data_IF_397180868862
#
_entry.id   IF_397180868862
#
_cell.length_a   1.000
_cell.length_b   1.000
_cell.length_c   1.000
_cell.angle_alpha   90.00
_cell.angle_beta   90.00
_cell.angle_gamma   90.00
#
_symmetry.space_group_name_H-M   'P 1'
#
loop_
_entity.id
_entity.type
_entity.pdbx_description
1 polymer ?
#
# COMPACT_ATOMS: atom_id res chain seq x y z
N UNK A 1 -0.29 28.48 -24.52
CA UNK A 1 -0.27 29.57 -23.46
C UNK A 1 -0.64 29.78 -22.27
N UNK A 2 0.01 29.60 -21.51
CA UNK A 2 1.25 29.59 -20.94
C UNK A 2 1.91 28.73 -19.58
N UNK A 3 2.67 28.11 -19.34
CA UNK A 3 3.14 26.95 -18.46
C UNK A 3 4.15 27.94 -17.40
N UNK A 4 3.98 29.04 -17.85
CA UNK A 4 5.07 29.98 -17.15
C UNK A 4 4.71 30.65 -15.40
N UNK A 5 3.35 30.59 -15.69
CA UNK A 5 2.89 31.65 -14.38
C UNK A 5 2.72 31.17 -12.96
N UNK A 6 2.50 29.45 -13.08
CA UNK A 6 2.72 28.96 -11.88
C UNK A 6 4.30 28.37 -11.55
N UNK A 7 5.16 28.52 -12.07
CA UNK A 7 6.56 28.44 -11.96
C UNK A 7 7.14 29.48 -10.93
N UNK A 8 6.71 30.92 -11.65
CA UNK A 8 7.19 32.32 -10.88
C UNK A 8 6.33 32.62 -9.16
N UNK A 9 5.22 31.89 -8.99
CA UNK A 9 4.48 32.03 -8.15
C UNK A 9 5.31 31.10 -7.11
N UNK A 10 6.09 30.14 -7.16
CA UNK A 10 6.44 29.03 -6.25
C UNK A 10 7.87 29.24 -5.90
N UNK A 11 8.46 30.68 -6.29
CA UNK A 11 9.73 31.29 -6.07
C UNK A 11 10.08 32.36 -5.30
N UNK A 12 8.80 33.18 -4.73
CA UNK A 12 8.74 34.08 -4.02
C UNK A 12 7.92 33.75 -2.42
N UNK A 13 8.26 32.74 -2.56
CA UNK A 13 7.77 32.29 -0.71
C UNK A 13 8.61 31.26 -0.55
N UNK A 14 9.96 32.23 -0.16
CA UNK A 14 11.13 31.95 0.52
C UNK A 14 10.54 31.63 2.60
N UNK A 15 9.70 30.50 2.71
CA UNK A 15 9.46 31.05 4.22
C UNK A 15 9.46 29.27 3.94
N UNK A 16 10.44 28.80 5.38
CA UNK A 16 10.57 27.64 5.56
C UNK A 16 9.29 26.46 6.05
N UNK A 17 8.80 25.50 5.07
CA UNK A 17 7.87 24.71 5.50
C UNK A 17 8.13 24.56 6.49
N UNK A 18 7.73 24.81 8.20
CA UNK A 18 7.82 23.48 8.85
C UNK A 18 6.92 22.82 8.90
N UNK A 19 7.31 21.24 9.09
CA UNK A 19 6.77 19.91 9.32
C UNK A 19 5.35 20.43 10.37
N UNK A 20 4.94 20.72 9.67
CA UNK A 20 3.06 20.71 10.14
C UNK A 20 2.21 19.41 9.75
N UNK A 21 2.81 18.23 10.37
CA UNK A 21 2.08 16.94 10.68
C UNK A 21 0.73 17.92 11.63
N UNK A 22 -0.27 17.66 10.77
CA UNK A 22 -1.49 17.82 11.03
C UNK A 22 -1.75 17.19 12.52
N UNK A 23 -1.77 17.74 13.88
CA UNK A 23 -2.29 16.74 14.90
C UNK A 23 -3.70 17.08 14.91
N UNK A 24 -4.53 15.74 14.14
CA UNK A 24 -5.71 15.99 14.45
C UNK A 24 -5.43 15.49 15.66
N UNK A 25 -6.39 16.11 16.81
CA UNK A 25 -6.64 16.20 18.25
C UNK A 25 -7.87 15.00 17.91
N UNK A 26 -7.55 14.21 18.67
CA UNK A 26 -8.57 13.51 18.91
C UNK A 26 -10.15 13.67 19.29
N UNK A 27 -11.04 14.59 18.24
CA UNK A 27 -12.40 14.38 19.21
C UNK A 27 -13.00 13.85 20.21
N UNK A 28 -13.14 14.45 21.05
CA UNK A 28 -13.78 13.68 22.28
C UNK A 28 -14.82 13.26 21.86
N UNK A 29 -15.92 11.91 22.34
CA UNK A 29 -16.75 11.34 22.33
C UNK A 29 -18.05 12.18 22.31
N UNK A 30 -17.78 13.39 23.02
CA UNK A 30 -18.81 13.91 22.86
C UNK A 30 -19.31 15.01 21.65
N UNK A 31 -17.95 15.73 21.53
CA UNK A 31 -18.07 16.12 20.10
C UNK A 31 -18.71 15.25 18.97
N UNK A 32 -17.78 14.02 19.03
CA UNK A 32 -18.34 12.97 17.70
C UNK A 32 -20.07 13.02 17.87
N UNK A 33 -20.60 13.16 19.15
CA UNK A 33 -21.88 12.83 19.18
C UNK A 33 -22.60 13.91 18.71
N UNK A 34 -22.31 14.98 19.02
CA UNK A 34 -22.91 16.26 18.32
C UNK A 34 -22.63 16.72 17.69
N UNK A 35 -21.54 16.16 16.57
CA UNK A 35 -21.49 15.97 15.11
C UNK A 35 -22.53 15.58 14.52
N UNK A 36 -22.57 14.30 15.03
CA UNK A 36 -23.36 13.12 14.50
C UNK A 36 -24.73 13.75 14.68
N UNK A 37 -25.43 14.18 15.54
CA UNK A 37 -26.53 14.77 15.87
C UNK A 37 -26.93 16.09 15.00
N UNK A 38 -25.87 17.06 14.70
CA UNK A 38 -25.70 17.61 13.55
C UNK A 38 -26.07 17.71 12.21
N UNK A 39 -25.45 16.13 11.93
CA UNK A 39 -25.91 15.56 10.54
C UNK A 39 -26.86 15.04 10.89
N UNK A 40 -27.27 14.70 11.49
CA UNK A 40 -29.08 14.42 11.25
C UNK A 40 -29.86 15.35 11.07
N UNK A 41 -29.83 16.51 11.83
CA UNK A 41 -30.77 17.26 11.90
C UNK A 41 -30.73 18.23 10.46
N UNK A 42 -29.46 18.12 9.80
CA UNK A 42 -29.39 18.83 8.70
C UNK A 42 -30.01 18.12 7.11
N UNK A 43 -30.24 16.77 7.50
CA UNK A 43 -31.05 15.75 6.76
C UNK A 43 -32.25 15.96 6.51
N UNK A 44 -33.03 16.44 7.39
CA UNK A 44 -34.61 16.68 7.20
C UNK A 44 -34.64 18.21 6.31
N UNK A 45 -34.23 19.27 6.16
CA UNK A 45 -34.28 20.69 5.82
C UNK A 45 -34.06 20.40 3.76
N UNK A 46 -32.71 19.38 3.34
CA UNK A 46 -32.61 19.49 2.02
C UNK A 46 -32.55 18.39 1.40
N UNK A 47 -33.81 17.24 1.64
CA UNK A 47 -33.72 15.98 0.96
C UNK A 47 -34.42 15.91 -0.28
N UNK A 48 -34.99 16.58 -0.94
CA UNK A 48 -35.30 16.60 -2.83
C UNK A 48 -34.36 16.90 -3.48
N UNK A 49 -33.30 18.26 -3.29
CA UNK A 49 -32.47 18.20 -3.79
C UNK A 49 -31.09 17.29 -3.58
N UNK A 50 -30.62 16.92 -2.44
CA UNK A 50 -29.69 15.95 -2.36
C UNK A 50 -30.37 14.69 -2.64
N UNK A 51 -31.77 14.23 -3.05
CA UNK A 51 -31.93 13.26 -3.53
C UNK A 51 -32.04 12.98 -4.68
N UNK A 52 -31.99 14.22 -5.70
CA UNK A 52 -32.11 14.23 -7.20
C UNK A 52 -30.54 13.95 -7.50
N UNK A 53 -29.57 14.74 -6.61
CA UNK A 53 -28.36 14.78 -6.95
C UNK A 53 -27.49 13.29 -6.04
N UNK A 54 -27.90 13.10 -5.56
CA UNK A 54 -27.72 11.33 -4.93
C UNK A 54 -27.83 10.42 -6.04
N UNK A 55 -29.10 10.51 -6.74
CA UNK A 55 -29.79 9.60 -7.75
C UNK A 55 -28.75 9.58 -9.06
N UNK A 56 -28.54 10.88 -9.14
CA UNK A 56 -27.54 11.15 -10.16
C UNK A 56 -26.34 10.79 -10.19
N UNK A 57 -25.66 10.85 -9.10
CA UNK A 57 -24.22 10.21 -8.66
C UNK A 57 -24.62 8.70 -8.74
N UNK A 58 -25.47 8.18 -8.62
CA UNK A 58 -25.75 6.64 -7.94
C UNK A 58 -25.67 5.93 -9.33
N UNK A 59 -26.21 6.82 -10.19
CA UNK A 59 -26.55 6.81 -11.85
C UNK A 59 -25.37 7.09 -12.61
N UNK A 60 -24.88 8.03 -12.44
CA UNK A 60 -23.06 7.72 -13.19
C UNK A 60 -21.99 6.70 -12.21
N UNK A 61 -21.88 6.29 -10.57
CA UNK A 61 -21.50 5.73 -10.69
C UNK A 61 -21.83 4.24 -11.00
N UNK A 62 -22.79 4.03 -11.40
CA UNK A 62 -23.37 2.40 -11.83
C UNK A 62 -23.03 2.49 -13.27
N UNK A 63 -23.17 3.65 -14.03
CA UNK A 63 -22.57 3.36 -15.21
C UNK A 63 -21.11 3.85 -15.77
N UNK A 64 -20.17 3.75 -14.85
CA UNK A 64 -18.81 3.27 -14.12
C UNK A 64 -18.41 2.24 -13.82
N UNK A 65 -19.62 1.12 -13.41
CA UNK A 65 -19.16 -0.39 -12.82
C UNK A 65 -18.83 -0.04 -11.56
N UNK A 66 -19.42 1.10 -10.65
CA UNK A 66 -19.42 1.26 -9.11
C UNK A 66 -20.64 0.77 -8.87
N UNK A 67 -21.17 0.02 -7.10
CA UNK A 67 -22.33 -0.20 -6.60
C UNK A 67 -21.76 -0.69 -5.68
N UNK A 68 -22.70 -0.16 -4.27
CA UNK A 68 -22.90 0.19 -2.70
C UNK A 68 -23.06 -1.43 -2.36
N UNK A 69 -22.24 -1.68 -1.68
CA UNK A 69 -21.98 -2.94 -0.74
C UNK A 69 -22.06 -2.89 0.80
N UNK A 70 -22.60 -3.69 1.39
CA UNK A 70 -22.73 -3.90 2.86
C UNK A 70 -21.11 -4.47 3.16
N UNK A 71 -20.75 -3.36 4.10
CA UNK A 71 -19.69 -4.23 4.76
C UNK A 71 -19.55 -6.08 5.19
N UNK A 72 -20.75 -6.23 5.76
CA UNK A 72 -20.98 -7.32 6.49
C UNK A 72 -21.00 -8.41 5.38
N UNK A 73 -21.25 -8.25 3.96
CA UNK A 73 -21.19 -9.12 3.52
C UNK A 73 -19.47 -9.19 2.54
N UNK A 74 -18.83 -8.47 2.23
CA UNK A 74 -16.92 -8.21 2.16
C UNK A 74 -16.15 -9.50 2.93
N UNK A 75 -15.58 -9.86 2.08
CA UNK A 75 -14.35 -10.70 2.64
C UNK A 75 -12.96 -10.26 3.08
N UNK A 76 -11.87 -10.23 3.70
CA UNK A 76 -10.84 -9.99 3.01
C UNK A 76 -10.25 -10.96 2.24
N UNK A 77 -9.33 -10.33 1.42
CA UNK A 77 -8.49 -11.12 0.96
C UNK A 77 -7.10 -12.32 1.81
N UNK A 78 -7.04 -13.63 1.55
CA UNK A 78 -6.11 -14.39 2.77
C UNK A 78 -5.28 -14.33 2.20
N UNK A 79 -4.87 -14.29 1.38
CA UNK A 79 -3.45 -13.57 0.67
C UNK A 79 -3.15 -12.17 1.08
N UNK A 80 -3.44 -11.62 1.26
CA UNK A 80 -2.80 -10.20 2.20
C UNK A 80 -2.14 -10.06 3.38
N UNK A 81 -0.59 -10.03 2.95
CA UNK A 81 0.09 -9.93 3.42
C UNK A 81 0.54 -8.74 4.27
N UNK A 82 -0.06 -7.76 3.69
CA UNK A 82 0.28 -6.50 3.90
C UNK A 82 0.23 -5.81 5.46
N UNK A 83 0.93 -5.43 6.46
CA UNK A 83 0.32 -5.01 7.91
C UNK A 83 -0.39 -3.94 8.01
N UNK A 84 -1.68 -4.80 8.58
CA UNK A 84 -2.88 -3.54 8.74
C UNK A 84 -2.74 -2.88 10.93
N UNK A 85 -2.61 -2.77 10.81
CA UNK A 85 -2.63 -2.04 12.16
C UNK A 85 -3.90 -1.46 12.86
N UNK A 86 -4.13 -1.30 13.84
CA UNK A 86 -5.34 -0.94 14.51
C UNK A 86 -5.05 0.91 14.63
N UNK A 87 -4.03 1.28 14.59
CA UNK A 87 -3.76 2.80 14.47
C UNK A 87 -4.04 3.27 13.20
N UNK A 88 -3.33 2.51 11.82
CA UNK A 88 -3.79 2.98 10.85
C UNK A 88 -5.56 2.80 10.75
N UNK A 89 -6.16 1.92 11.29
CA UNK A 89 -7.51 1.86 10.90
C UNK A 89 -8.20 3.13 11.58
N UNK A 90 -7.97 3.37 13.01
CA UNK A 90 -8.13 4.54 13.57
C UNK A 90 -8.21 5.46 12.92
N UNK A 91 -6.33 6.24 12.00
CA UNK A 91 -6.76 6.98 11.90
C UNK A 91 -7.28 7.36 10.32
N UNK A 92 -7.65 6.50 9.87
CA UNK A 92 -8.12 6.23 8.27
C UNK A 92 -9.75 6.75 8.85
N UNK A 93 -10.23 6.10 9.59
CA UNK A 93 -11.52 5.95 9.66
C UNK A 93 -11.66 7.75 10.52
N UNK A 94 -10.77 8.45 10.98
CA UNK A 94 -11.39 9.87 11.88
C UNK A 94 -10.79 10.75 10.35
N UNK A 95 -9.92 10.29 9.28
CA UNK A 95 -10.31 10.43 7.67
C UNK A 95 -11.73 10.81 7.32
N UNK A 96 -12.25 9.61 7.30
CA UNK A 96 -13.34 9.11 5.93
C UNK A 96 -14.71 10.04 7.58
N UNK A 97 -14.14 9.75 8.22
CA UNK A 97 -15.73 10.62 9.45
C UNK A 97 -15.46 12.00 9.23
N UNK A 98 -14.45 12.94 9.37
CA UNK A 98 -14.02 13.99 8.49
C UNK A 98 -14.08 14.56 7.44
N UNK A 99 -14.42 13.97 6.17
CA UNK A 99 -14.45 14.30 4.82
C UNK A 99 -16.16 13.61 4.59
N UNK A 100 -16.56 12.65 5.36
CA UNK A 100 -17.54 11.54 4.56
C UNK A 100 -17.43 11.53 3.23
N UNK A 101 -16.58 11.11 3.18
CA UNK A 101 -16.09 10.45 1.54
C UNK A 101 -15.39 8.77 1.64
N UNK A 102 -15.21 7.76 1.21
CA UNK A 102 -15.03 6.43 1.43
C UNK A 102 -14.51 6.18 -0.79
N UNK A 103 -12.95 6.35 -0.50
CA UNK A 103 -12.76 5.77 -1.69
C UNK A 103 -13.09 4.37 -2.30
N UNK A 104 -13.59 4.16 -3.42
CA UNK A 104 -14.60 2.86 -3.65
C UNK A 104 -13.06 2.00 -3.44
N UNK A 105 -13.99 0.47 -2.99
CA UNK A 105 -13.48 -0.47 -3.35
C UNK A 105 -13.35 -1.36 -4.39
N UNK A 106 -12.13 -2.14 -4.67
CA UNK A 106 -11.74 -3.25 -5.54
C UNK A 106 -12.01 -4.27 -4.91
N UNK A 107 -13.13 -4.82 -5.50
CA UNK A 107 -13.97 -6.31 -4.98
C UNK A 107 -14.41 -7.17 -6.56
N UNK A 108 -14.36 -8.58 -6.06
CA UNK A 108 -14.60 -9.52 -6.57
C UNK A 108 -15.23 -10.46 -6.16
N UNK A 109 -16.85 -11.34 -7.36
CA UNK A 109 -16.99 -12.21 -7.07
C UNK A 109 -16.21 -13.46 -6.74
N UNK A 110 -16.37 -14.13 -5.81
CA UNK A 110 -15.50 -15.31 -5.71
C UNK A 110 -16.98 -16.35 -5.60
N UNK A 111 -16.94 -17.61 -5.40
CA UNK A 111 -18.07 -19.09 -5.14
C UNK A 111 -18.05 -18.89 -3.49
N UNK A 112 -17.58 -18.41 -2.53
CA UNK A 112 -17.70 -18.34 -1.30
C UNK A 112 -18.44 -17.28 -1.01
N UNK A 113 -18.59 -16.10 -1.88
CA UNK A 113 -19.01 -14.30 -1.69
C UNK A 113 -18.04 -13.35 -2.19
N UNK A 114 -18.43 -12.31 -1.64
CA UNK A 114 -17.78 -11.42 -2.48
C UNK A 114 -16.47 -11.06 -1.64
N UNK A 115 -14.90 -11.08 -2.52
CA UNK A 115 -14.02 -10.82 -1.97
C UNK A 115 -13.57 -9.26 -1.95
N UNK A 116 -12.78 -8.40 -1.16
CA UNK A 116 -11.76 -7.50 -0.86
C UNK A 116 -10.63 -7.88 -1.92
N UNK A 117 -10.42 -7.25 -3.24
CA UNK A 117 -9.54 -7.39 -3.89
C UNK A 117 -8.21 -6.10 -3.05
N UNK A 118 -8.72 -4.99 -3.35
CA UNK A 118 -8.14 -3.84 -2.71
C UNK A 118 -9.16 -2.57 -1.77
N UNK A 119 -8.35 -2.35 -0.75
CA UNK A 119 -9.34 -1.14 0.00
C UNK A 119 -9.51 -1.89 1.56
N UNK A 120 -8.80 -2.67 2.01
CA UNK A 120 -9.14 -3.45 3.05
C UNK A 120 -8.87 -2.76 4.42
N UNK A 121 -8.08 -1.95 4.51
CA UNK A 121 -8.01 -0.98 5.36
C UNK A 121 -9.18 0.21 5.51
N UNK A 122 -9.75 0.51 4.18
CA UNK A 122 -10.93 1.57 3.92
C UNK A 122 -12.19 0.74 4.86
N UNK A 123 -12.15 -0.56 4.44
CA UNK A 123 -13.23 -1.32 4.83
C UNK A 123 -13.62 -1.98 6.10
N UNK A 124 -12.26 -1.96 7.25
CA UNK A 124 -11.79 -2.05 8.51
C UNK A 124 -12.32 -0.76 8.75
N UNK A 125 -11.68 0.34 8.43
CA UNK A 125 -12.49 1.90 8.82
C UNK A 125 -13.96 1.83 9.00
N UNK A 126 -14.77 1.87 7.68
CA UNK A 126 -15.80 2.09 7.96
C UNK A 126 -16.74 1.11 8.42
N UNK A 127 -16.07 -0.59 9.63
CA UNK A 127 -16.75 -1.60 10.26
C UNK A 127 -16.94 -0.94 11.89
N UNK A 128 -15.76 0.04 11.72
CA UNK A 128 -15.31 0.67 13.26
C UNK A 128 -15.78 1.73 13.18
N UNK A 129 -16.09 2.41 12.16
CA UNK A 129 -17.54 3.77 12.07
C UNK A 129 -18.84 3.23 12.45
N UNK A 130 -18.96 2.09 11.89
CA UNK A 130 -20.54 1.32 11.50
C UNK A 130 -20.83 0.92 13.18
N UNK A 131 -19.94 0.33 13.61
CA UNK A 131 -19.76 -0.27 15.12
C UNK A 131 -19.91 1.36 16.20
N UNK A 132 -19.20 2.37 15.97
CA UNK A 132 -19.52 3.61 17.31
C UNK A 132 -20.67 4.74 16.68
N UNK A 133 -21.21 4.37 15.35
CA UNK A 133 -21.99 5.10 14.93
C UNK A 133 -23.03 5.46 13.78
N UNK A 134 -23.17 3.70 13.77
CA UNK A 134 -24.51 3.35 13.00
C UNK A 134 -24.93 3.39 11.71
N UNK A 135 -25.61 2.72 11.46
CA UNK A 135 -25.66 1.82 9.84
C UNK A 135 -25.49 2.79 9.01
N UNK A 136 -25.18 3.57 8.91
CA UNK A 136 -25.03 4.98 7.69
C UNK A 136 -23.69 4.42 6.88
N UNK A 137 -22.76 3.55 7.99
CA UNK A 137 -21.31 3.56 7.37
C UNK A 137 -21.47 2.36 7.17
N UNK A 138 -22.20 1.54 6.91
CA UNK A 138 -22.45 -0.10 6.63
C UNK A 138 -22.52 -0.40 5.06
N UNK A 139 -22.37 0.73 4.19
CA UNK A 139 -22.65 0.89 3.03
C UNK A 139 -21.34 0.90 2.15
N UNK A 140 -20.71 1.09 1.54
CA UNK A 140 -19.30 1.56 0.81
C UNK A 140 -19.79 0.93 -0.88
N UNK A 141 -19.05 2.21 -1.27
CA UNK A 141 -18.77 2.18 -2.66
C UNK A 141 -17.76 1.47 -3.12
N UNK A 142 -18.26 0.29 -4.30
CA UNK A 142 -16.98 -0.34 -4.71
C UNK A 142 -17.08 -0.53 -6.20
N UNK A 143 -16.30 -1.00 -7.04
CA UNK A 143 -15.91 -1.90 -7.89
C UNK A 143 -16.13 -3.21 -8.20
N UNK A 144 -16.88 -4.11 -8.32
CA UNK A 144 -17.07 -5.82 -8.35
C UNK A 144 -16.89 -6.26 -9.92
N UNK A 145 -15.68 -7.00 -9.57
CA UNK A 145 -15.54 -7.99 -10.73
C UNK A 145 -16.36 -9.30 -10.85
N UNK A 146 -17.53 -9.75 -11.75
CA UNK A 146 -18.06 -10.46 -12.12
C UNK A 146 -16.91 -12.35 -11.69
N UNK A 147 -17.42 -12.90 -10.95
CA UNK A 147 -17.45 -14.71 -11.19
C UNK A 147 -16.65 -15.09 -12.51
N UNK A 148 -15.15 -14.97 -12.08
CA UNK A 148 -14.06 -15.72 -12.97
C UNK A 148 -13.49 -14.67 -14.03
N UNK A 149 -14.12 -13.36 -13.81
CA UNK A 149 -13.33 -12.31 -14.65
C UNK A 149 -12.04 -12.00 -13.75
N UNK A 150 -12.01 -11.95 -12.91
CA UNK A 150 -10.25 -12.08 -12.14
C UNK A 150 -10.47 -13.15 -11.24
N UNK A 151 -8.98 -13.62 -11.60
CA UNK A 151 -8.38 -15.21 -11.26
C UNK A 151 -7.60 -14.39 -9.94
N UNK A 152 -7.60 -15.95 -9.01
CA UNK A 152 -6.49 -15.54 -7.65
C UNK A 152 -5.51 -14.56 -7.87
N UNK A 153 -4.42 -15.05 -8.62
CA UNK A 153 -3.38 -14.43 -9.35
C UNK A 153 -3.45 -12.84 -9.63
N UNK A 154 -4.41 -13.03 -10.40
CA UNK A 154 -5.08 -11.46 -11.35
C UNK A 154 -5.33 -10.67 -9.96
N UNK A 155 -6.16 -11.11 -9.07
CA UNK A 155 -6.52 -9.91 -7.70
C UNK A 155 -5.43 -9.98 -7.07
N UNK A 156 -4.36 -10.99 -6.41
CA UNK A 156 -3.28 -10.31 -5.77
C UNK A 156 -2.39 -9.45 -6.23
N UNK A 157 -1.99 -9.66 -8.11
CA UNK A 157 -1.57 -8.45 -8.53
C UNK A 157 -2.12 -7.35 -8.12
N UNK A 158 -3.39 -6.93 -8.52
CA UNK A 158 -4.06 -6.39 -8.29
C UNK A 158 -3.67 -5.08 -6.66
N UNK A 159 -3.69 -6.28 -5.93
CA UNK A 159 -3.63 -5.94 -4.58
C UNK A 159 -2.44 -5.68 -4.55
N UNK A 160 -1.26 -6.35 -4.80
CA UNK A 160 0.50 -5.84 -4.33
C UNK A 160 0.70 -4.41 -5.00
N UNK A 161 0.17 -4.11 -6.64
CA UNK A 161 0.22 -3.32 -7.46
C UNK A 161 -0.41 -1.72 -6.74
N UNK A 162 -1.38 -1.75 -5.99
CA UNK A 162 -2.50 -0.82 -5.78
C UNK A 162 -1.74 -0.26 -4.12
N UNK A 163 -0.78 -1.14 -3.15
CA UNK A 163 -0.22 -1.22 -2.42
C UNK A 163 1.04 -0.26 -2.50
N UNK A 164 1.86 -0.83 -3.48
CA UNK A 164 3.65 0.07 -4.00
C UNK A 164 3.44 1.00 -3.64
N UNK A 165 2.47 1.86 -4.56
CA UNK A 165 2.09 2.85 -4.17
C UNK A 165 2.00 4.26 -2.63
N UNK A 166 1.66 3.05 -2.11
CA UNK A 166 1.10 3.89 -0.63
C UNK A 166 2.50 4.21 0.03
N UNK A 167 2.46 5.24 0.84
CA UNK A 167 3.39 5.91 1.40
C UNK A 167 3.48 5.16 3.27
N UNK A 168 3.19 3.91 3.45
CA UNK A 168 3.45 4.11 4.47
C UNK A 168 3.54 1.91 4.74
N UNK A 169 3.72 1.22 3.50
CA UNK A 169 4.46 -0.13 3.28
C UNK A 169 5.51 0.03 3.64
N UNK A 170 5.76 -1.02 4.42
CA UNK A 170 7.16 -1.66 4.47
C UNK A 170 7.74 -1.82 3.39
N UNK A 171 9.31 -1.59 3.56
CA UNK A 171 10.20 -1.65 2.56
C UNK A 171 10.44 -2.97 2.06
N UNK A 172 10.48 -4.17 2.98
CA UNK A 172 10.01 -5.54 2.77
C UNK A 172 8.62 -5.68 1.92
N UNK A 173 7.23 -5.37 2.29
CA UNK A 173 6.53 -5.41 1.65
C UNK A 173 6.49 -4.91 0.05
N UNK A 174 6.67 -3.54 0.22
CA UNK A 174 7.27 -3.11 -1.30
C UNK A 174 8.16 -4.08 -2.18
N UNK A 175 9.08 -4.71 -1.42
CA UNK A 175 10.41 -5.32 -2.56
C UNK A 175 9.10 -6.90 -3.04
N UNK A 176 8.84 -7.39 -1.98
CA UNK A 176 7.48 -8.50 -2.60
C UNK A 176 6.79 -8.38 -3.49
N UNK A 177 6.15 -6.91 -3.86
CA UNK A 177 5.53 -6.80 -4.67
C UNK A 177 5.93 -6.19 -5.95
N UNK A 178 7.01 -6.19 -6.39
CA UNK A 178 8.44 -6.13 -7.09
C UNK A 178 8.42 -7.41 -7.80
N UNK A 179 8.68 -8.41 -7.03
CA UNK A 179 8.54 -10.25 -7.09
C UNK A 179 7.89 -10.78 -8.10
N UNK A 180 6.31 -10.49 -7.02
CA UNK A 180 5.18 -10.50 -7.07
C UNK A 180 4.93 -10.43 -9.11
N UNK A 181 5.13 -8.96 -9.31
CA UNK A 181 4.92 -8.98 -10.57
C UNK A 181 6.05 -9.15 -11.65
N UNK A 182 6.85 -9.42 -11.04
CA UNK A 182 8.36 -10.15 -12.09
C UNK A 182 7.55 -11.55 -12.30
N UNK A 183 7.29 -12.48 -11.65
CA UNK A 183 6.85 -13.95 -11.55
C UNK A 183 5.82 -13.92 -12.45
N UNK A 184 4.71 -13.15 -12.37
CA UNK A 184 3.50 -13.00 -13.09
C UNK A 184 4.01 -12.90 -14.89
N UNK A 185 4.99 -11.69 -15.02
CA UNK A 185 5.17 -11.40 -16.11
C UNK A 185 6.25 -12.57 -16.81
N UNK A 186 6.90 -13.58 -15.78
CA UNK A 186 7.46 -14.85 -16.67
C UNK A 186 6.33 -15.95 -16.76
N UNK A 187 5.08 -15.73 -16.38
CA UNK A 187 3.84 -16.78 -16.40
C UNK A 187 3.41 -15.86 -18.07
N UNK A 188 2.85 -15.07 -17.97
CA UNK A 188 2.60 -14.34 -19.08
C UNK A 188 3.35 -14.16 -20.20
N UNK A 189 4.73 -14.24 -20.19
CA UNK A 189 5.29 -14.18 -21.62
C UNK A 189 4.77 -15.77 -22.16
N UNK A 190 4.55 -16.76 -21.12
CA UNK A 190 4.01 -18.08 -22.25
C UNK A 190 3.19 -17.78 -23.03
N UNK A 191 1.83 -16.98 -22.49
CA UNK A 191 0.54 -17.35 -22.77
C UNK A 191 0.45 -15.79 -24.02
N UNK A 192 1.30 -14.99 -23.44
CA UNK A 192 1.44 -13.72 -24.69
C UNK A 192 2.82 -13.37 -25.15
N UNK A 193 2.53 -13.67 -27.03
CA UNK A 193 3.89 -13.30 -27.32
C UNK A 193 4.47 -12.02 -27.68
N UNK A 194 3.61 -10.58 -27.15
CA UNK A 194 4.62 -9.56 -27.68
C UNK A 194 4.72 -9.26 -26.35
N UNK A 195 4.71 -10.05 -24.89
CA UNK A 195 5.57 -9.46 -23.69
C UNK A 195 6.97 -10.67 -23.84
N UNK A 196 7.32 -11.53 -24.84
CA UNK A 196 8.55 -11.90 -25.48
C UNK A 196 10.01 -11.03 -25.50
N UNK A 197 10.98 -10.82 -24.80
CA UNK A 197 11.99 -10.08 -25.25
C UNK A 197 11.89 -8.75 -23.97
N UNK A 198 10.70 -8.68 -23.54
CA UNK A 198 10.38 -7.59 -22.75
C UNK A 198 11.12 -7.66 -21.62
N UNK A 199 12.25 -6.49 -21.62
CA UNK A 199 12.98 -6.76 -20.17
C UNK A 199 12.22 -6.37 -18.64
N UNK A 200 12.52 -7.85 -17.52
CA UNK A 200 11.85 -7.44 -16.48
C UNK A 200 11.94 -6.50 -15.85
N UNK A 201 12.96 -5.70 -15.32
CA UNK A 201 13.49 -4.17 -15.06
C UNK A 201 12.94 -3.24 -15.46
N UNK A 202 12.97 -3.10 -16.76
CA UNK A 202 12.14 -1.83 -17.54
C UNK A 202 10.63 -2.40 -17.20
N UNK A 203 10.00 -3.01 -17.66
CA UNK A 203 8.67 -3.12 -17.57
C UNK A 203 7.99 -2.82 -15.70
N UNK A 204 9.02 -3.65 -15.20
CA UNK A 204 8.85 -3.38 -13.42
C UNK A 204 9.20 -1.33 -13.34
N UNK A 205 10.05 -1.09 -14.13
CA UNK A 205 10.45 0.26 -13.65
C UNK A 205 9.37 1.14 -13.86
N UNK A 206 8.37 0.90 -15.10
CA UNK A 206 7.68 1.35 -15.99
C UNK A 206 6.46 1.33 -14.97
N UNK A 207 5.56 0.10 -14.70
CA UNK A 207 4.83 -0.27 -14.32
C UNK A 207 4.60 0.89 -12.72
N UNK A 208 5.99 0.45 -11.91
CA UNK A 208 5.52 1.10 -10.37
C UNK A 208 6.37 2.32 -10.76
N UNK A 209 6.59 3.25 -11.69
CA UNK A 209 7.00 4.51 -11.75
C UNK A 209 8.55 5.24 -10.86
N UNK A 210 9.72 3.98 -10.92
CA UNK A 210 10.91 4.12 -10.56
C UNK A 210 11.91 3.75 -11.84
N UNK A 211 12.88 3.68 -11.19
CA UNK A 211 14.42 3.89 -12.19
C UNK A 211 14.52 2.29 -12.12
N UNK A 212 15.21 1.74 -13.18
CA UNK A 212 15.29 0.01 -13.15
C UNK A 212 15.89 -0.23 -12.66
N UNK A 213 17.09 0.66 -11.88
CA UNK A 213 18.02 0.57 -10.72
C UNK A 213 17.30 -0.01 -9.80
N UNK A 214 16.35 0.92 -9.19
CA UNK A 214 15.47 0.64 -8.25
C UNK A 214 14.76 -0.35 -8.01
N UNK A 215 14.37 -0.54 -9.54
CA UNK A 215 13.32 -2.22 -9.61
C UNK A 215 14.04 -3.36 -9.66
N UNK A 216 15.41 -3.13 -9.96
CA UNK A 216 16.85 -4.31 -9.53
C UNK A 216 17.09 -4.61 -8.00
N UNK A 217 17.25 -3.41 -7.45
CA UNK A 217 17.08 -3.42 -6.02
C UNK A 217 16.20 -4.27 -5.41
N UNK A 218 15.29 -3.69 -5.82
CA UNK A 218 13.80 -4.40 -4.98
C UNK A 218 13.75 -5.69 -5.09
N UNK A 219 13.84 -6.44 -6.18
CA UNK A 219 14.20 -7.71 -6.91
C UNK A 219 14.92 -8.62 -5.82
N UNK A 220 16.35 -8.36 -5.73
CA UNK A 220 17.31 -8.34 -5.34
C UNK A 220 17.20 -8.94 -3.95
N UNK A 221 16.51 -7.56 -3.22
CA UNK A 221 15.97 -7.41 -1.61
C UNK A 221 14.80 -8.97 -1.61
N UNK A 222 13.95 -8.60 -2.01
CA UNK A 222 12.73 -9.44 -2.25
C UNK A 222 13.08 -11.16 -2.50
N UNK A 223 14.00 -11.58 -3.46
CA UNK A 223 14.72 -12.91 -3.79
C UNK A 223 15.49 -13.26 -2.57
N UNK A 224 16.60 -12.73 -2.06
CA UNK A 224 17.46 -12.89 -1.55
C UNK A 224 18.26 -12.71 0.25
N UNK A 225 16.99 -11.54 0.47
CA UNK A 225 17.34 -11.57 1.37
C UNK A 225 16.26 -12.38 2.56
N UNK A 226 17.31 -12.27 4.01
CA UNK A 226 16.92 -13.33 4.92
C UNK A 226 15.56 -12.46 6.12
N UNK A 227 14.65 -13.67 6.04
CA UNK A 227 13.79 -12.35 6.89
C UNK A 227 13.97 -12.01 8.30
N UNK A 228 14.66 -12.23 8.86
CA UNK A 228 15.65 -11.53 9.75
C UNK A 228 16.55 -9.99 9.38
N UNK A 229 17.06 -10.38 8.05
CA UNK A 229 17.65 -8.88 7.03
C UNK A 229 16.23 -8.16 6.87
N UNK A 230 15.17 -8.84 6.48
CA UNK A 230 13.98 -7.83 6.31
C UNK A 230 13.48 -7.55 7.46
N UNK A 231 13.34 -7.54 8.73
CA UNK A 231 13.06 -6.78 10.19
C UNK A 231 13.62 -6.04 10.08
N UNK A 232 15.23 -6.09 9.89
CA UNK A 232 16.46 -5.02 10.31
C UNK A 232 16.01 -3.77 9.18
N UNK A 233 15.26 -4.21 7.80
CA UNK A 233 15.23 -3.13 7.18
C UNK A 233 13.75 -2.19 7.73
N UNK A 234 12.95 -2.93 7.84
CA UNK A 234 11.00 -2.62 8.52
C UNK A 234 11.79 -1.76 9.30
N UNK A 235 12.33 -2.16 10.21
CA UNK A 235 12.68 -1.10 11.79
C UNK A 235 13.82 -0.30 11.30
N UNK A 236 14.43 -0.05 9.77
CA UNK A 236 15.17 1.62 9.52
C UNK A 236 16.74 0.82 10.04
N UNK A 237 16.70 -0.01 10.99
CA UNK A 237 18.20 -0.65 11.41
C UNK A 237 19.28 -0.36 10.41
N UNK A 238 18.78 -1.44 9.23
CA UNK A 238 19.96 -0.92 8.04
C UNK A 238 19.15 0.00 7.14
N UNK A 239 19.35 0.57 6.23
CA UNK A 239 19.19 1.04 4.90
C UNK A 239 18.79 0.34 3.68
N UNK A 240 18.01 0.68 2.74
CA UNK A 240 17.98 -0.18 1.62
C UNK A 240 18.99 -0.55 0.92
N UNK A 241 20.43 -0.06 -0.03
CA UNK A 241 21.80 -0.41 -0.40
C UNK A 241 22.30 -0.77 0.62
N UNK A 242 22.28 -0.91 2.16
CA UNK A 242 22.98 -2.44 2.67
C UNK A 242 21.73 -3.60 2.64
N UNK A 243 20.64 -3.18 3.03
CA UNK A 243 19.61 -4.74 2.43
C UNK A 243 20.01 -5.31 1.31
N UNK A 244 20.18 -4.64 0.08
CA UNK A 244 20.94 -4.88 -1.10
C UNK A 244 22.29 -5.50 -1.31
N UNK A 245 22.98 -4.76 -0.49
CA UNK A 245 24.25 -5.22 -0.29
C UNK A 245 24.28 -6.65 0.04
N UNK A 246 23.71 -6.40 1.46
CA UNK A 246 23.55 -7.75 2.08
C UNK A 246 22.71 -8.66 1.64
N UNK A 247 21.60 -8.95 0.62
CA UNK A 247 21.01 -9.87 -0.09
C UNK A 247 22.17 -10.80 -0.91
N UNK A 248 22.87 -10.21 -1.31
CA UNK A 248 23.79 -10.92 -2.23
C UNK A 248 25.27 -11.62 -1.42
N UNK A 249 25.06 -11.77 0.09
CA UNK A 249 26.05 -12.62 0.43
C UNK A 249 25.28 -13.97 0.70
N UNK A 250 25.77 -15.15 1.17
CA UNK A 250 25.23 -16.32 1.34
C UNK A 250 24.72 -16.23 2.30
N UNK A 251 23.37 -17.25 2.46
CA UNK A 251 22.55 -17.65 4.31
C UNK A 251 23.57 -17.34 5.27
N UNK A 252 24.35 -18.08 5.42
CA UNK A 252 25.56 -18.11 6.73
C UNK A 252 26.51 -16.59 7.29
N UNK A 253 26.89 -15.75 6.06
CA UNK A 253 26.66 -14.17 6.15
C UNK A 253 26.20 -13.36 6.16
N UNK A 254 24.65 -13.66 5.73
CA UNK A 254 23.90 -12.96 6.10
C UNK A 254 23.31 -13.20 7.81
N UNK A 255 23.08 -14.62 8.18
CA UNK A 255 22.99 -14.59 9.62
C UNK A 255 24.19 -13.87 10.66
N UNK A 256 25.70 -14.17 10.54
CA UNK A 256 26.48 -13.24 11.01
C UNK A 256 26.49 -12.04 11.04
N UNK A 257 26.49 -10.93 9.97
CA UNK A 257 25.88 -9.59 10.22
C UNK A 257 24.65 -9.29 10.84
N UNK A 258 23.43 -10.23 10.70
CA UNK A 258 22.35 -9.53 11.13
C UNK A 258 22.15 -10.14 12.29
N UNK A 259 22.69 -11.07 13.03
CA UNK A 259 23.13 -11.17 14.71
C UNK A 259 24.40 -9.66 14.77
N UNK A 260 25.47 -8.98 14.37
CA UNK A 260 26.26 -8.08 14.71
C UNK A 260 25.53 -6.84 15.23
N UNK A 261 24.56 -6.67 14.38
CA UNK A 261 23.64 -5.56 13.62
C UNK A 261 22.89 -5.68 15.26
N UNK A 262 22.21 -6.61 15.78
CA UNK A 262 20.99 -6.82 16.27
C UNK A 262 21.84 -6.60 17.76
N UNK A 263 23.14 -7.14 18.04
CA UNK A 263 23.69 -7.17 19.69
C UNK A 263 24.86 -6.16 19.84
N UNK A 264 25.08 -5.42 18.40
CA UNK A 264 26.07 -4.14 18.62
C UNK A 264 25.33 -3.06 18.24
N UNK A 265 25.35 -1.20 18.93
CA UNK A 265 24.63 -0.31 18.31
C UNK A 265 26.11 -0.04 17.59
N UNK A 266 25.30 -0.56 16.41
CA UNK A 266 26.62 -0.16 14.87
C UNK A 266 25.67 1.43 14.66
N UNK A 267 26.65 2.29 13.80
CA UNK A 267 26.62 3.47 12.97
C UNK A 267 26.60 2.66 11.45
N UNK A 268 25.71 3.58 10.75
CA UNK A 268 25.40 3.28 9.23
C UNK A 268 26.79 2.73 8.43
N UNK A 269 27.97 3.47 8.73
CA UNK A 269 29.14 3.33 8.29
C UNK A 269 29.52 1.71 8.50
N UNK A 270 29.79 1.15 9.86
CA UNK A 270 30.24 0.45 10.59
C UNK A 270 29.68 -0.84 9.66
N UNK A 271 28.18 -0.89 9.94
CA UNK A 271 28.01 -2.05 9.12
C UNK A 271 28.13 -2.20 7.83
N UNK A 272 27.91 -1.11 7.12
CA UNK A 272 28.66 -0.82 5.24
C UNK A 272 29.95 -1.67 5.82
N UNK A 273 30.73 -1.29 6.08
CA UNK A 273 32.00 -2.23 6.47
C UNK A 273 31.65 -3.84 6.89
N UNK A 274 30.98 -3.66 7.81
CA UNK A 274 31.13 -5.01 8.33
C UNK A 274 30.36 -6.03 6.83
N UNK A 275 29.65 -5.45 5.99
CA UNK A 275 29.06 -6.43 4.79
C UNK A 275 30.25 -6.34 3.88
N UNK A 276 31.05 -5.38 3.64
CA UNK A 276 31.78 -5.20 2.63
C UNK A 276 33.06 -6.52 3.07
N UNK A 277 33.45 -6.65 4.58
CA UNK A 277 34.01 -8.09 5.09
C UNK A 277 33.73 -8.62 4.86
N UNK A 278 32.49 -9.58 5.06
CA UNK A 278 31.67 -10.57 4.99
C UNK A 278 31.88 -10.82 3.91
N UNK A 279 31.84 -9.70 2.72
CA UNK A 279 31.99 -10.27 1.46
C UNK A 279 33.37 -10.34 1.00
N UNK A 280 34.14 -9.91 1.14
CA UNK A 280 35.49 -10.16 1.16
C UNK A 280 35.89 -11.34 1.31
N UNK A 281 35.83 -12.11 2.99
CA UNK A 281 36.10 -13.38 3.02
C UNK A 281 35.21 -14.46 2.25
N UNK A 282 34.28 -14.41 1.23
CA UNK A 282 33.91 -15.39 0.33
C UNK A 282 35.17 -15.31 -0.61
N UNK A 283 36.12 -14.60 -1.49
CA UNK A 283 36.51 -14.74 -2.03
C UNK A 283 38.84 -15.40 -1.47
N UNK A 284 38.21 -16.00 -0.25
CA UNK A 284 39.40 -16.55 0.49
C UNK A 284 39.36 -18.11 0.67
N UNK A 285 38.23 -19.07 -0.40
CA UNK A 285 38.55 -20.26 0.30
C UNK A 285 39.13 -20.68 -1.13
N UNK A 286 40.02 -21.15 -0.91
CA UNK A 286 40.26 -22.07 -2.41
C UNK A 286 39.58 -23.10 -2.63
N UNK A 287 39.39 -23.20 -3.88
CA UNK A 287 39.05 -24.07 -4.92
C UNK A 287 39.98 -24.94 -4.81
N UNK A 288 39.19 -26.49 -3.55
CA UNK A 288 39.57 -27.68 -3.56
C UNK A 288 39.02 -28.45 -4.97
#
# INVERSE_FOLDING_TARGET
>A
MPRNKLQAALKNNGGAIANVTPRYEKLTDEQMRLAAFEARDNQEGAITDKMANSNRRNTLLAEMGFDWFDIDNLKPNPNNSYTITDEDVNNLAGLIWNSKEVEPLILRETEDGIQIIDGERRWRACKLLAEKYGDAWRMVPGRCHKLGAVSDEQANFIMHSSNIGQRNIKASERAQGFKVLADKLVEWRKDDPSLKGVNTKTYLAEHFGVSERTAQVMLNIARNLSKEGNDLLDAGSITQSQAEALSKLSSVQQESVVKAVRTEELTTDEITTLIEAAKASKQQQPVE
#
